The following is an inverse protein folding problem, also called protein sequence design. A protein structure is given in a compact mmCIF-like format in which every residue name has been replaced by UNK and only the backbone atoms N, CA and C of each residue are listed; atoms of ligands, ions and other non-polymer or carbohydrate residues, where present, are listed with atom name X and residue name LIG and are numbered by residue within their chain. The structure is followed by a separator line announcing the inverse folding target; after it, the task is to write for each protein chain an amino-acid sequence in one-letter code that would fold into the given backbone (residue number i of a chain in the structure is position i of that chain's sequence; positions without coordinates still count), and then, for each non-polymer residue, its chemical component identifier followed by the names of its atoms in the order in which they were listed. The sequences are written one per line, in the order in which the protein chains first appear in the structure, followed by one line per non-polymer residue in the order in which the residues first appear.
data_IF_059995905206
#
_entry.id   IF_059995905206
#
_cell.length_a   1.000
_cell.length_b   1.000
_cell.length_c   1.000
_cell.angle_alpha   90.00
_cell.angle_beta   90.00
_cell.angle_gamma   90.00
#
_symmetry.space_group_name_H-M   'P 1'
#
loop_
_entity.id
_entity.type
_entity.pdbx_description
1 polymer ?
#
# COMPACT_ATOMS: atom_id res chain seq x y z
N UNK A 1 16.30 -27.94 23.53
CA UNK A 1 15.52 -27.77 22.76
C UNK A 1 16.28 -27.96 20.98
N UNK A 2 14.89 -28.92 19.82
CA UNK A 2 15.65 -28.49 18.84
C UNK A 2 15.84 -27.22 18.31
N UNK A 3 16.53 -26.61 17.49
CA UNK A 3 16.54 -25.30 17.01
C UNK A 3 15.19 -25.17 16.25
N UNK A 4 14.35 -24.21 16.69
CA UNK A 4 13.33 -23.82 15.38
C UNK A 4 13.41 -23.77 14.05
N UNK A 5 14.97 -23.56 13.76
CA UNK A 5 15.23 -23.29 12.35
C UNK A 5 16.59 -24.09 11.98
N UNK A 6 16.65 -24.96 10.80
CA UNK A 6 17.90 -25.67 10.88
C UNK A 6 18.78 -24.81 10.02
N UNK A 7 20.49 -24.75 10.05
CA UNK A 7 20.77 -23.87 9.64
C UNK A 7 21.15 -23.55 8.04
N UNK A 8 20.18 -25.13 7.25
CA UNK A 8 19.89 -24.75 5.61
C UNK A 8 18.74 -23.82 5.78
N UNK A 9 17.78 -23.92 6.45
CA UNK A 9 16.32 -23.08 7.03
C UNK A 9 16.73 -21.55 7.01
N UNK A 10 17.91 -21.20 7.75
CA UNK A 10 18.56 -19.95 8.00
C UNK A 10 19.15 -19.32 6.90
N UNK A 11 19.93 -20.36 6.30
CA UNK A 11 20.45 -19.93 5.18
C UNK A 11 20.23 -19.40 3.79
N UNK A 12 18.87 -20.01 3.54
CA UNK A 12 17.85 -19.74 2.54
C UNK A 12 17.11 -18.83 2.81
N UNK A 13 16.63 -18.65 3.95
CA UNK A 13 15.46 -17.03 4.22
C UNK A 13 16.63 -16.40 4.61
N UNK A 14 17.97 -16.16 4.70
CA UNK A 14 18.75 -15.15 4.76
C UNK A 14 19.35 -14.96 2.93
N UNK A 15 19.49 -15.85 2.12
CA UNK A 15 19.84 -15.81 1.12
C UNK A 15 18.56 -14.96 0.00
N UNK A 16 16.94 -15.22 0.44
CA UNK A 16 15.99 -14.35 0.02
C UNK A 16 15.64 -12.81 0.38
N UNK A 17 16.49 -12.82 1.63
CA UNK A 17 15.89 -11.91 2.47
C UNK A 17 17.69 -10.49 2.18
N UNK A 18 18.56 -11.21 2.06
CA UNK A 18 19.99 -9.94 1.46
C UNK A 18 19.57 -9.45 0.16
N UNK A 19 18.70 -9.67 -1.27
CA UNK A 19 18.18 -8.76 -1.97
C UNK A 19 17.56 -7.42 -1.75
N UNK A 20 16.40 -7.90 -1.10
CA UNK A 20 15.50 -6.83 -0.11
C UNK A 20 16.47 -6.02 0.50
N UNK A 21 16.96 -6.29 1.92
CA UNK A 21 17.94 -6.10 2.58
C UNK A 21 19.21 -4.72 1.77
N UNK A 22 19.61 -5.16 1.02
CA UNK A 22 20.34 -4.52 -0.09
C UNK A 22 19.16 -2.92 -0.80
N UNK A 23 18.36 -3.68 -1.47
CA UNK A 23 16.98 -2.87 -2.35
C UNK A 23 17.08 -1.97 -0.96
N UNK A 24 17.00 -2.19 0.21
CA UNK A 24 16.06 -1.30 1.60
C UNK A 24 17.01 -0.27 1.89
N UNK A 25 18.77 -0.48 1.41
CA UNK A 25 19.51 0.31 1.94
C UNK A 25 19.21 1.51 0.97
N UNK A 26 19.56 1.05 -0.57
CA UNK A 26 19.82 2.11 -1.89
C UNK A 26 18.78 2.31 -2.40
N UNK A 27 17.39 1.94 -2.26
CA UNK A 27 16.33 2.31 -2.94
C UNK A 27 15.77 3.97 -2.95
N UNK A 28 16.08 4.48 -1.14
CA UNK A 28 15.60 5.91 -1.12
C UNK A 28 16.91 6.72 -1.64
N UNK A 29 18.12 6.03 -1.71
CA UNK A 29 19.17 7.49 -2.31
C UNK A 29 18.80 7.37 -4.06
N UNK A 30 18.42 5.88 -4.59
CA UNK A 30 17.84 5.66 -5.87
C UNK A 30 16.91 6.70 -6.62
N UNK A 31 15.73 6.52 -5.51
CA UNK A 31 14.71 7.80 -5.76
C UNK A 31 14.95 9.14 -5.35
N UNK A 32 15.51 9.27 -4.53
CA UNK A 32 16.15 11.15 -4.61
C UNK A 32 17.04 11.27 -5.32
N UNK A 33 17.79 10.37 -6.28
CA UNK A 33 18.56 10.91 -7.57
C UNK A 33 17.52 10.92 -8.45
N UNK A 34 16.45 9.99 -9.14
CA UNK A 34 15.49 10.22 -9.88
C UNK A 34 14.74 11.36 -10.17
N UNK A 35 14.25 11.78 -8.21
CA UNK A 35 13.95 13.01 -8.50
C UNK A 35 14.09 14.45 -8.91
N UNK A 36 16.04 14.47 -8.26
CA UNK A 36 16.45 15.42 -8.61
C UNK A 36 16.97 15.46 -9.81
N UNK A 37 16.76 14.31 -10.66
CA UNK A 37 17.23 14.66 -12.14
C UNK A 37 15.76 15.28 -12.59
N UNK A 38 14.58 14.58 -12.21
CA UNK A 38 13.52 15.33 -12.71
C UNK A 38 13.04 16.63 -13.08
N UNK A 39 13.74 17.14 -11.48
CA UNK A 39 13.41 18.28 -10.93
C UNK A 39 14.66 19.42 -11.88
N UNK A 40 15.92 18.93 -11.35
CA UNK A 40 16.84 19.77 -12.02
C UNK A 40 17.31 19.73 -13.78
N UNK A 41 16.77 18.48 -14.56
CA UNK A 41 16.93 18.70 -15.40
C UNK A 41 15.52 18.23 -16.33
N UNK A 42 14.61 17.24 -16.26
CA UNK A 42 13.92 17.01 -16.98
C UNK A 42 12.48 17.46 -17.21
N UNK A 43 12.34 18.47 -16.33
CA UNK A 43 11.10 19.33 -16.00
C UNK A 43 11.05 20.28 -17.22
N UNK A 44 11.85 20.77 -17.40
CA UNK A 44 11.53 21.67 -18.62
C UNK A 44 11.48 21.12 -20.28
N UNK A 45 12.71 19.87 -20.43
CA UNK A 45 11.98 18.92 -21.56
C UNK A 45 10.75 18.21 -21.62
N UNK A 46 10.29 17.81 -20.20
CA UNK A 46 8.65 17.26 -20.54
C UNK A 46 7.99 18.06 -20.41
N UNK A 47 8.01 18.88 -20.29
CA UNK A 47 7.49 20.34 -20.37
C UNK A 47 7.30 20.88 -21.80
N UNK A 48 7.98 20.85 -22.28
CA UNK A 48 8.17 21.14 -23.97
C UNK A 48 7.73 20.11 -24.94
N UNK A 49 8.29 19.22 -24.47
CA UNK A 49 7.26 18.12 -24.93
C UNK A 49 6.20 17.62 -24.92
N UNK A 50 5.44 17.91 -23.57
CA UNK A 50 3.97 17.46 -23.46
C UNK A 50 3.28 19.02 -24.00
N UNK A 51 3.72 20.27 -24.01
CA UNK A 51 2.89 21.23 -24.82
C UNK A 51 2.79 21.33 -26.41
N UNK A 52 4.33 20.72 -26.83
CA UNK A 52 4.05 20.58 -28.38
C UNK A 52 3.23 18.92 -28.87
N UNK A 53 3.07 18.13 -28.25
CA UNK A 53 2.06 16.91 -28.22
C UNK A 53 1.04 17.14 -28.05
N UNK A 54 0.55 17.97 -27.28
CA UNK A 54 -0.35 18.37 -26.83
C UNK A 54 -1.48 19.49 -28.08
N UNK A 55 -0.81 20.35 -28.54
CA UNK A 55 -0.95 21.21 -29.49
C UNK A 55 -1.07 20.25 -31.12
N UNK A 56 -0.45 19.69 -31.01
CA UNK A 56 -0.62 18.19 -32.25
C UNK A 56 -1.91 17.27 -32.18
N UNK A 57 -2.00 16.93 -30.68
CA UNK A 57 -3.03 16.43 -30.66
C UNK A 57 -4.61 17.32 -30.85
N UNK A 58 -4.61 18.61 -30.20
CA UNK A 58 -5.43 19.33 -30.07
C UNK A 58 -6.07 19.60 -31.61
N UNK A 59 -5.47 19.79 -32.28
CA UNK A 59 -5.22 19.76 -34.08
C UNK A 59 -6.08 18.02 -34.00
N UNK A 60 -5.69 17.45 -33.97
CA UNK A 60 -6.16 16.07 -34.98
C UNK A 60 -7.46 15.85 -33.72
N UNK A 61 -7.42 16.03 -33.09
CA UNK A 61 -9.18 15.60 -32.12
C UNK A 61 -10.14 16.80 -31.72
N UNK A 62 -9.65 17.61 -32.55
CA UNK A 62 -10.87 18.90 -32.77
C UNK A 62 -12.38 18.90 -32.67
N UNK A 63 -12.46 17.61 -33.34
CA UNK A 63 -13.73 17.09 -33.74
C UNK A 63 -14.74 16.37 -32.22
N UNK A 64 -13.64 15.80 -31.22
CA UNK A 64 -14.27 15.68 -30.06
C UNK A 64 -14.88 16.29 -29.26
N UNK A 65 -14.48 17.59 -29.66
CA UNK A 65 -14.66 18.50 -28.54
C UNK A 65 -16.38 19.08 -29.23
N UNK A 66 -16.47 18.46 -30.10
CA UNK A 66 -18.26 18.94 -30.94
C UNK A 66 -19.01 17.69 -31.08
N UNK A 67 -18.58 16.81 -30.22
CA UNK A 67 -19.51 15.26 -29.90
C UNK A 67 -20.41 15.51 -28.57
N UNK A 68 -21.28 15.47 -28.68
CA UNK A 68 -22.35 15.64 -27.26
C UNK A 68 -21.83 15.09 -26.22
N UNK A 69 -21.29 13.69 -26.16
CA UNK A 69 -21.03 13.79 -24.79
C UNK A 69 -19.87 13.81 -24.64
N UNK A 70 -18.35 14.05 -25.20
CA UNK A 70 -17.16 14.97 -24.72
C UNK A 70 -17.58 15.92 -24.56
N UNK A 71 -18.28 16.81 -25.41
CA UNK A 71 -18.07 18.40 -25.18
C UNK A 71 -18.61 18.77 -23.78
N UNK A 72 -19.16 18.14 -23.02
CA UNK A 72 -19.52 18.37 -21.38
C UNK A 72 -18.09 18.24 -21.02
N UNK A 73 -17.65 17.08 -21.33
CA UNK A 73 -15.88 16.75 -20.41
C UNK A 73 -15.17 17.83 -20.91
N UNK A 74 -14.59 18.17 -21.97
CA UNK A 74 -13.94 19.46 -22.94
C UNK A 74 -14.48 20.78 -22.12
N UNK A 75 -15.63 20.65 -21.97
CA UNK A 75 -16.34 22.36 -21.41
C UNK A 75 -15.88 22.37 -20.23
N UNK A 76 -15.90 21.15 -19.07
CA UNK A 76 -15.79 21.12 -17.57
C UNK A 76 -14.07 21.00 -17.77
N UNK A 77 -13.29 20.92 -18.14
CA UNK A 77 -11.91 20.63 -18.50
C UNK A 77 -11.27 22.16 -18.68
N UNK A 78 -11.99 22.51 -19.40
CA UNK A 78 -11.66 23.89 -20.04
C UNK A 78 -12.31 25.09 -18.75
N UNK A 79 -12.82 24.89 -18.16
CA UNK A 79 -13.69 25.92 -17.31
C UNK A 79 -12.69 25.20 -15.92
N UNK A 80 -12.07 24.44 -15.74
CA UNK A 80 -11.33 23.84 -14.45
C UNK A 80 -9.89 24.44 -14.53
N UNK A 81 -9.27 24.20 -15.93
CA UNK A 81 -7.63 24.69 -15.97
C UNK A 81 -7.68 26.50 -16.63
N UNK A 82 -8.59 26.67 -17.62
CA UNK A 82 -8.76 27.63 -18.10
C UNK A 82 -8.22 27.67 -19.51
N UNK A 83 -7.38 28.67 -20.44
CA UNK A 83 -6.82 28.38 -21.53
C UNK A 83 -6.03 27.97 -21.63
N UNK A 84 -4.90 27.31 -20.07
CA UNK A 84 -3.93 26.96 -19.90
C UNK A 84 -3.20 25.65 -20.12
N UNK A 85 -4.32 24.84 -21.82
CA UNK A 85 -3.65 23.68 -21.82
C UNK A 85 -3.59 22.77 -20.77
N UNK A 86 -5.08 22.10 -20.24
CA UNK A 86 -5.23 20.95 -19.22
C UNK A 86 -4.44 19.60 -19.96
N UNK A 87 -4.18 19.31 -21.62
CA UNK A 87 -3.95 18.26 -22.18
C UNK A 87 -2.33 18.17 -22.07
N UNK A 88 -1.86 19.45 -22.12
CA UNK A 88 -0.60 19.67 -21.92
C UNK A 88 -0.22 19.24 -19.99
N UNK A 89 -1.17 19.37 -19.40
CA UNK A 89 -0.46 19.04 -18.06
C UNK A 89 -1.00 17.35 -17.99
N UNK A 90 -1.99 16.92 -18.92
CA UNK A 90 -1.98 15.26 -18.87
C UNK A 90 -1.15 14.66 -19.08
N UNK A 91 -0.77 15.05 -19.96
CA UNK A 91 0.62 14.38 -20.80
C UNK A 91 2.18 15.02 -20.02
N UNK A 92 2.10 16.24 -19.41
CA UNK A 92 3.54 16.37 -18.61
C UNK A 92 3.16 15.28 -17.53
N UNK A 93 2.19 14.89 -16.63
CA UNK A 93 1.81 14.26 -15.48
C UNK A 93 2.01 12.44 -16.47
N UNK A 94 1.40 12.07 -17.17
CA UNK A 94 1.70 10.93 -17.51
C UNK A 94 3.35 11.16 -18.07
N UNK A 95 4.29 11.74 -18.50
CA UNK A 95 5.61 11.75 -19.31
C UNK A 95 6.59 11.27 -17.45
N UNK A 96 6.02 12.31 -16.52
CA UNK A 96 6.88 12.13 -15.48
C UNK A 96 6.47 10.97 -14.63
N UNK A 97 5.12 9.95 -14.45
CA UNK A 97 5.22 8.64 -14.05
C UNK A 97 5.56 7.60 -14.88
N UNK A 98 5.36 7.78 -16.10
CA UNK A 98 6.26 6.57 -17.51
C UNK A 98 7.78 7.01 -17.05
N UNK A 99 8.46 7.60 -16.50
CA UNK A 99 9.70 8.00 -16.41
C UNK A 99 10.01 7.07 -15.01
N UNK A 100 9.47 7.38 -13.99
CA UNK A 100 9.59 6.67 -12.49
C UNK A 100 9.30 4.86 -13.09
N UNK A 101 8.04 4.91 -13.98
CA UNK A 101 7.71 3.64 -14.15
C UNK A 101 9.05 2.45 -15.09
N UNK A 102 9.29 2.82 -16.08
CA UNK A 102 10.22 2.79 -17.03
C UNK A 102 11.90 2.35 -16.31
N UNK A 103 12.10 2.57 -15.29
CA UNK A 103 13.15 2.76 -14.77
C UNK A 103 12.77 1.90 -13.25
N UNK A 104 11.83 1.80 -12.38
CA UNK A 104 11.32 0.70 -11.42
C UNK A 104 10.40 -0.22 -11.85
N UNK A 105 10.02 -0.58 -13.00
CA UNK A 105 9.37 -2.01 -13.11
C UNK A 105 10.12 -3.17 -13.45
N UNK A 106 11.13 -2.83 -14.11
CA UNK A 106 11.95 -3.99 -14.09
C UNK A 106 12.81 -4.74 -12.76
N UNK A 107 12.85 -3.35 -12.00
CA UNK A 107 13.35 -3.73 -10.82
C UNK A 107 12.26 -4.77 -9.81
N UNK A 108 10.69 -4.05 -9.91
CA UNK A 108 9.89 -4.20 -9.00
C UNK A 108 9.75 -6.16 -9.52
N UNK A 109 10.01 -6.33 -11.45
CA UNK A 109 9.98 -7.51 -11.62
C UNK A 109 10.73 -8.26 -11.42
N UNK A 110 11.90 -7.90 -11.33
CA UNK A 110 13.04 -8.81 -10.94
C UNK A 110 12.34 -9.27 -9.05
N UNK A 111 12.15 -8.19 -8.57
CA UNK A 111 11.93 -8.75 -6.83
C UNK A 111 10.94 -9.25 -6.90
N UNK A 112 9.54 -8.99 -7.41
CA UNK A 112 8.00 -9.82 -7.33
C UNK A 112 8.04 -10.84 -8.60
N UNK A 113 8.66 -11.01 -9.03
CA UNK A 113 8.87 -12.32 -10.17
C UNK A 113 9.72 -13.13 -9.92
N UNK A 114 11.00 -12.74 -10.06
CA UNK A 114 12.39 -13.45 -10.32
C UNK A 114 12.36 -14.36 -9.29
N UNK A 115 12.35 -13.06 -7.89
CA UNK A 115 12.80 -13.52 -6.50
C UNK A 115 11.94 -14.40 -5.91
N UNK A 116 10.91 -13.82 -6.49
CA UNK A 116 10.24 -14.73 -5.62
C UNK A 116 9.67 -16.54 -6.17
N UNK A 117 9.88 -16.47 -7.51
CA UNK A 117 10.38 -17.92 -8.16
C UNK A 117 11.69 -18.91 -7.91
N UNK A 118 12.47 -17.97 -7.72
CA UNK A 118 13.83 -18.73 -7.37
C UNK A 118 13.60 -19.45 -6.23
N UNK A 119 13.18 -18.78 -5.38
CA UNK A 119 12.65 -18.88 -3.91
C UNK A 119 11.60 -20.08 -3.50
N UNK A 120 10.84 -20.42 -4.64
CA UNK A 120 9.36 -21.43 -4.33
C UNK A 120 8.45 -19.83 -4.00
N UNK A 121 8.54 -18.68 -3.47
CA UNK A 121 7.23 -18.12 -2.72
C UNK A 121 6.00 -17.57 -3.85
N UNK A 122 6.65 -17.96 -5.10
CA UNK A 122 5.50 -17.44 -6.13
C UNK A 122 4.71 -18.96 -7.28
N UNK A 123 3.69 -18.99 -7.62
CA UNK A 123 3.16 -20.04 -8.60
C UNK A 123 2.85 -18.93 -9.99
N UNK A 124 2.97 -17.35 -9.97
CA UNK A 124 2.42 -16.67 -11.17
C UNK A 124 3.18 -16.98 -12.78
N UNK A 125 2.02 -17.92 -13.24
CA UNK A 125 2.62 -17.68 -14.59
C UNK A 125 3.19 -16.64 -15.19
N UNK A 126 4.40 -16.73 -16.16
CA UNK A 126 4.90 -15.17 -16.74
C UNK A 126 3.78 -13.95 -17.64
N UNK A 127 2.76 -15.04 -18.24
CA UNK A 127 1.73 -14.35 -18.65
C UNK A 127 0.89 -13.65 -18.01
N UNK A 128 0.51 -14.39 -16.74
CA UNK A 128 -0.28 -13.50 -16.04
C UNK A 128 0.38 -12.69 -15.09
N UNK A 129 1.31 -12.82 -14.42
CA UNK A 129 1.78 -12.12 -13.59
C UNK A 129 2.12 -10.06 -14.82
N UNK A 130 2.90 -10.44 -16.20
CA UNK A 130 2.99 -9.46 -16.87
C UNK A 130 1.31 -8.30 -17.41
N UNK A 131 0.49 -9.72 -17.29
CA UNK A 131 -0.95 -8.41 -17.24
C UNK A 131 -1.06 -7.87 -16.27
N UNK A 132 -1.46 -8.73 -15.21
CA UNK A 132 -1.70 -7.77 -14.18
C UNK A 132 -0.55 -6.52 -13.23
N UNK A 133 0.37 -6.89 -13.97
CA UNK A 133 1.16 -5.41 -14.04
C UNK A 133 1.23 -4.78 -14.59
N UNK A 134 0.54 -4.68 -16.12
CA UNK A 134 0.30 -3.85 -17.12
C UNK A 134 -1.19 -3.31 -16.70
N UNK A 135 -2.21 -3.88 -16.08
CA UNK A 135 -3.47 -3.61 -15.51
C UNK A 135 -3.35 -2.77 -14.48
N UNK A 136 -2.39 -3.23 -13.48
CA UNK A 136 -2.19 -2.22 -12.64
C UNK A 136 -1.27 -0.94 -12.75
N UNK A 137 -0.91 -1.15 -13.40
CA UNK A 137 0.16 -0.18 -14.51
C UNK A 137 -0.52 0.94 -14.83
N UNK A 138 -1.71 0.49 -15.99
CA UNK A 138 -2.48 1.35 -16.43
C UNK A 138 -3.43 1.79 -15.38
N UNK A 139 -3.92 1.07 -14.64
CA UNK A 139 -5.66 1.99 -13.78
C UNK A 139 -4.89 2.82 -12.69
N UNK A 140 -3.01 2.71 -12.45
CA UNK A 140 -2.22 3.67 -11.44
C UNK A 140 -2.39 4.78 -12.19
N UNK A 141 -1.48 4.29 -13.08
CA UNK A 141 -1.62 6.04 -13.76
C UNK A 141 -2.62 6.52 -14.11
N UNK A 142 -3.79 6.28 -15.11
CA UNK A 142 -4.95 6.90 -14.94
C UNK A 142 -5.71 7.30 -13.78
N UNK A 143 -5.53 6.59 -12.58
CA UNK A 143 -5.92 7.54 -11.30
C UNK A 143 -5.39 8.52 -11.10
N UNK A 144 -3.80 8.08 -10.99
CA UNK A 144 -3.12 8.95 -10.42
C UNK A 144 -2.87 10.14 -11.29
N UNK A 145 -3.22 9.83 -12.66
CA UNK A 145 -3.41 11.63 -13.65
C UNK A 145 -4.49 12.42 -12.80
N UNK A 146 -5.57 11.28 -13.10
CA UNK A 146 -6.98 12.66 -13.09
C UNK A 146 -6.66 13.13 -11.59
N UNK A 147 -6.64 12.13 -10.77
CA UNK A 147 -6.04 13.20 -9.48
C UNK A 147 -5.13 14.28 -9.35
N UNK A 148 -3.94 13.94 -9.75
CA UNK A 148 -3.20 15.60 -10.35
C UNK A 148 -3.73 16.75 -10.69
N UNK A 149 -4.57 15.94 -12.45
CA UNK A 149 -4.99 17.23 -12.98
C UNK A 149 -6.49 18.28 -11.99
N UNK A 150 -7.08 16.89 -11.32
CA UNK A 150 -8.01 17.42 -10.41
C UNK A 150 -7.43 18.11 -9.58
N UNK A 151 -6.56 17.96 -8.28
CA UNK A 151 -5.70 18.88 -7.69
C UNK A 151 -5.52 19.73 -8.04
N UNK A 152 -4.95 20.16 -9.35
CA UNK A 152 -4.13 21.37 -9.61
C UNK A 152 -5.16 21.96 -10.48
N UNK A 153 -5.96 21.85 -10.83
CA UNK A 153 -7.01 22.09 -11.54
C UNK A 153 -8.34 23.31 -10.43
N UNK A 154 -8.44 22.37 -8.95
CA UNK A 154 -9.04 22.92 -8.04
C UNK A 154 -8.16 24.17 -7.50
N UNK A 155 -6.62 23.94 -7.16
CA UNK A 155 -5.83 24.39 -6.43
C UNK A 155 -6.11 25.76 -7.05
N UNK A 156 -6.28 26.47 -8.67
CA UNK A 156 -6.86 26.85 -9.54
C UNK A 156 -7.62 28.12 -9.20
N UNK A 157 -8.61 27.19 -9.27
CA UNK A 157 -10.24 27.98 -8.68
C UNK A 157 -10.49 27.80 -7.37
N UNK A 158 -10.34 27.39 -6.33
CA UNK A 158 -10.23 27.62 -5.34
C UNK A 158 -8.93 28.16 -4.26
N UNK A 159 -9.29 29.33 -3.56
CA UNK A 159 -8.58 30.01 -2.48
C UNK A 159 -7.32 28.77 -1.67
N UNK A 160 -8.66 28.49 -0.73
CA UNK A 160 -8.23 27.39 0.58
C UNK A 160 -8.43 25.89 -0.46
N UNK A 161 -8.54 25.59 -1.35
CA UNK A 161 -8.79 24.07 -2.01
C UNK A 161 -8.15 22.88 -1.18
N UNK A 162 -6.78 23.30 -0.45
CA UNK A 162 -6.51 22.21 0.44
C UNK A 162 -7.94 21.84 1.49
N UNK A 163 -8.15 22.79 2.03
CA UNK A 163 -9.88 22.25 3.17
C UNK A 163 -10.81 21.87 2.36
N UNK A 164 -11.00 22.46 1.37
CA UNK A 164 -12.12 21.78 0.38
C UNK A 164 -12.20 20.49 -0.26
N UNK A 165 -10.77 19.90 -0.64
CA UNK A 165 -10.36 18.80 -0.77
C UNK A 165 -9.71 17.75 0.93
N UNK A 166 -8.95 18.56 1.62
CA UNK A 166 -8.93 17.74 2.46
C UNK A 166 -9.54 17.37 3.86
N UNK A 167 -10.19 18.16 3.56
CA UNK A 167 -11.75 17.89 4.93
C UNK A 167 -12.69 16.89 5.04
N UNK A 168 -13.15 16.39 3.11
CA UNK A 168 -14.07 15.60 3.01
C UNK A 168 -13.26 14.42 2.59
N UNK A 169 -12.01 14.24 2.34
CA UNK A 169 -11.22 13.21 2.29
C UNK A 169 -10.62 12.69 3.83
N UNK A 170 -10.34 13.77 4.46
CA UNK A 170 -10.31 13.01 6.05
C UNK A 170 -11.05 12.61 6.83
N UNK A 171 -12.69 12.72 6.33
CA UNK A 171 -13.88 12.66 7.42
C UNK A 171 -14.33 11.32 6.30
N UNK A 172 -14.05 10.94 5.09
CA UNK A 172 -13.93 9.37 4.10
C UNK A 172 -12.77 8.53 4.71
N UNK A 173 -11.31 8.93 5.08
CA UNK A 173 -10.36 8.06 5.78
C UNK A 173 -11.01 7.88 7.27
N UNK A 174 -12.18 8.25 7.61
CA UNK A 174 -12.30 7.99 9.29
C UNK A 174 -13.38 6.65 9.07
N UNK A 175 -14.57 6.60 7.66
CA UNK A 175 -15.12 5.57 7.50
C UNK A 175 -14.91 4.77 6.43
N UNK A 176 -13.36 4.80 5.73
CA UNK A 176 -13.58 4.07 4.32
C UNK A 176 -13.02 2.12 4.67
N UNK A 177 -12.72 2.19 6.15
CA UNK A 177 -12.58 0.75 6.03
C UNK A 177 -13.41 -0.18 6.27
N UNK A 178 -14.69 0.64 6.43
CA UNK A 178 -16.13 -0.27 6.77
C UNK A 178 -16.38 -0.89 5.38
N UNK A 179 -15.98 -0.34 4.30
CA UNK A 179 -16.06 -0.73 3.17
C UNK A 179 -14.80 -1.55 2.48
N UNK A 180 -13.42 -2.06 3.33
CA UNK A 180 -12.70 -3.01 2.81
C UNK A 180 -13.30 -4.16 2.13
N UNK A 181 -14.39 -5.10 3.02
CA UNK A 181 -14.54 -6.03 2.05
C UNK A 181 -15.10 -5.82 1.01
N UNK A 182 -15.91 -5.31 0.49
CA UNK A 182 -16.51 -4.82 -0.83
C UNK A 182 -15.22 -4.28 -1.87
N UNK A 183 -14.19 -4.26 -1.15
CA UNK A 183 -13.03 -3.86 -2.30
C UNK A 183 -12.64 -5.13 -2.38
N UNK A 184 -12.44 -5.68 -1.62
CA UNK A 184 -11.16 -6.87 -1.59
C UNK A 184 -11.98 -7.67 -2.57
N UNK A 185 -13.83 -7.84 -2.83
CA UNK A 185 -14.09 -8.76 -3.80
C UNK A 185 -14.07 -8.18 -5.01
N UNK A 186 -13.80 -7.03 -4.99
CA UNK A 186 -13.04 -6.66 -6.51
C UNK A 186 -11.82 -7.30 -7.25
N UNK A 187 -10.90 -7.62 -6.42
CA UNK A 187 -9.80 -7.81 -6.61
C UNK A 187 -9.43 -9.46 -6.09
N UNK A 188 -9.61 -9.98 -5.33
CA UNK A 188 -9.45 -11.71 -4.97
C UNK A 188 -10.96 -12.03 -5.07
N UNK A 189 -10.66 -13.28 -5.34
CA UNK A 189 -11.58 -14.22 -5.77
C UNK A 189 -11.72 -14.88 -4.23
N UNK A 190 -13.15 -14.87 -3.92
CA UNK A 190 -13.62 -15.42 -2.41
C UNK A 190 -14.89 -16.13 -2.04
N UNK A 191 -14.34 -16.60 -1.63
CA UNK A 191 -15.47 -18.27 -1.08
C UNK A 191 -16.06 -17.97 0.05
N UNK A 192 -16.95 -18.47 0.37
CA UNK A 192 -17.19 -18.64 2.26
C UNK A 192 -16.84 -20.05 2.58
N UNK A 193 -16.37 -19.64 4.14
CA UNK A 193 -15.93 -20.69 4.46
C UNK A 193 -16.68 -21.94 4.69
N UNK A 194 -16.30 -23.08 3.87
CA UNK A 194 -17.59 -24.19 4.15
C UNK A 194 -17.52 -24.71 5.78
N UNK A 195 -19.11 -25.08 6.07
CA UNK A 195 -19.26 -25.22 7.46
C UNK A 195 -18.70 -26.36 7.76
N UNK A 196 -18.20 -27.06 8.97
CA UNK A 196 -17.55 -28.16 9.88
C UNK A 196 -17.29 -27.66 11.09
N UNK A 197 -16.13 -29.05 11.24
CA UNK A 197 -15.50 -28.35 12.69
C UNK A 197 -14.68 -27.29 12.83
N UNK A 198 -13.99 -26.51 12.35
CA UNK A 198 -13.11 -25.35 12.02
C UNK A 198 -13.97 -24.25 11.76
N UNK A 199 -15.12 -24.06 11.14
CA UNK A 199 -15.92 -22.73 11.20
C UNK A 199 -17.12 -23.12 12.58
N UNK A 200 -17.58 -23.67 13.27
CA UNK A 200 -17.65 -23.96 14.33
C UNK A 200 -17.11 -23.47 15.38
N UNK A 201 -15.59 -23.80 15.43
CA UNK A 201 -14.69 -23.46 16.40
C UNK A 201 -14.17 -21.81 16.06
N UNK A 202 -13.89 -21.65 15.43
CA UNK A 202 -13.66 -20.28 14.93
C UNK A 202 -14.76 -19.42 15.11
N UNK A 203 -16.32 -19.55 14.80
CA UNK A 203 -17.39 -18.89 15.56
C UNK A 203 -17.29 -18.80 17.24
N UNK A 204 -17.12 -19.80 17.92
CA UNK A 204 -17.00 -20.01 19.48
C UNK A 204 -15.65 -19.43 20.14
N UNK A 205 -14.46 -19.10 19.00
CA UNK A 205 -13.64 -18.46 19.57
C UNK A 205 -13.67 -16.98 19.51
N UNK A 206 -14.65 -16.53 18.56
CA UNK A 206 -14.89 -15.01 18.70
C UNK A 206 -15.82 -14.45 19.18
N UNK A 207 -17.13 -15.40 19.31
CA UNK A 207 -18.45 -15.26 20.53
C UNK A 207 -16.95 -15.25 22.00
N UNK A 208 -16.52 -15.90 21.98
CA UNK A 208 -15.49 -15.73 23.52
C UNK A 208 -14.50 -14.07 23.43
N UNK A 209 -14.08 -14.07 22.71
CA UNK A 209 -13.74 -12.67 22.24
C UNK A 209 -14.55 -11.34 22.08
N UNK A 210 -15.43 -11.82 22.46
CA UNK A 210 -16.86 -10.80 22.10
C UNK A 210 -16.76 -9.72 20.35
N UNK A 211 -16.30 -10.82 19.35
CA UNK A 211 -15.94 -9.95 17.95
C UNK A 211 -16.85 -10.68 17.34
N UNK A 212 -17.75 -9.74 16.60
CA UNK A 212 -19.13 -10.11 16.10
C UNK A 212 -18.30 -10.12 14.18
N UNK A 213 -19.40 -10.47 13.77
CA UNK A 213 -18.50 -10.88 12.22
C UNK A 213 -19.71 -11.19 11.39
N UNK A 214 -19.61 -10.39 9.75
CA UNK A 214 -20.62 -10.90 8.96
C UNK A 214 -20.35 -12.09 8.10
N UNK A 215 -19.62 -12.09 7.83
CA UNK A 215 -18.71 -13.19 7.28
C UNK A 215 -17.66 -13.94 7.54
N UNK A 216 -17.52 -15.44 7.10
CA UNK A 216 -15.95 -16.28 7.01
C UNK A 216 -15.37 -16.50 5.53
N UNK A 217 -14.49 -16.26 5.19
CA UNK A 217 -14.15 -16.53 3.14
C UNK A 217 -12.85 -17.27 3.91
N UNK A 218 -12.64 -17.65 2.37
CA UNK A 218 -11.80 -18.16 1.69
C UNK A 218 -11.24 -17.71 0.84
N UNK A 219 -9.72 -17.11 0.43
CA UNK A 219 -9.32 -16.36 -0.83
C UNK A 219 -8.54 -17.31 -1.36
N UNK A 220 -8.49 -17.24 -2.53
CA UNK A 220 -8.05 -18.51 -3.51
C UNK A 220 -6.59 -17.54 -3.83
N UNK A 221 -5.54 -17.99 -3.03
CA UNK A 221 -4.08 -16.78 -2.81
C UNK A 221 -3.32 -17.98 -3.65
N UNK A 222 -3.37 -19.29 -3.67
CA UNK A 222 -2.25 -20.76 -4.21
C UNK A 222 -2.07 -20.35 -5.65
N UNK A 223 -3.05 -19.71 -6.43
CA UNK A 223 -2.63 -19.66 -7.71
C UNK A 223 -1.69 -18.64 -8.14
N UNK A 224 -1.11 -17.58 -6.90
CA UNK A 224 -0.21 -16.52 -7.39
C UNK A 224 0.84 -16.76 -6.09
N UNK A 225 0.73 -17.31 -4.96
CA UNK A 225 1.63 -17.03 -3.68
C UNK A 225 1.53 -18.51 -3.16
N UNK A 226 2.11 -18.74 -2.05
CA UNK A 226 2.74 -19.59 -1.28
C UNK A 226 2.63 -19.42 0.03
N UNK A 227 1.87 -17.73 0.63
CA UNK A 227 2.27 -17.23 1.13
C UNK A 227 1.01 -17.33 2.19
N UNK A 228 1.27 -18.03 3.69
CA UNK A 228 -0.17 -17.96 4.78
C UNK A 228 -0.48 -16.52 5.29
N UNK A 229 -2.31 -16.50 5.30
CA UNK A 229 -2.31 -15.39 5.35
C UNK A 229 -4.06 -15.51 5.82
N UNK A 230 -4.21 -14.68 7.31
CA UNK A 230 -5.23 -14.62 7.72
C UNK A 230 -5.44 -12.98 8.29
N UNK A 231 -6.57 -12.38 8.11
CA UNK A 231 -6.98 -11.15 8.40
C UNK A 231 -8.09 -10.95 8.59
N UNK A 232 -9.05 -9.70 9.17
CA UNK A 232 -10.29 -9.30 9.39
C UNK A 232 -10.58 -8.05 8.22
N UNK A 233 -11.39 -7.99 6.93
CA UNK A 233 -11.75 -6.98 6.24
C UNK A 233 -12.80 -6.43 7.04
N UNK A 234 -13.08 -4.75 7.02
CA UNK A 234 -14.19 -4.40 6.94
C UNK A 234 -14.16 -3.93 8.89
N UNK A 235 -15.37 -3.65 9.32
CA UNK A 235 -15.58 -2.85 10.84
C UNK A 235 -17.12 -3.04 11.08
N UNK A 236 -17.25 -3.35 12.70
CA UNK A 236 -18.32 -3.70 12.83
C UNK A 236 -19.55 -4.94 12.23
N UNK A 237 -20.56 -4.27 11.98
CA UNK A 237 -21.07 -4.95 11.32
C UNK A 237 -20.93 -5.98 9.76
N UNK A 238 -20.08 -4.93 8.98
CA UNK A 238 -19.32 -5.72 7.85
C UNK A 238 -17.83 -6.46 7.95
N UNK A 239 -17.69 -6.31 9.36
CA UNK A 239 -16.15 -7.69 9.82
C UNK A 239 -16.56 -9.02 8.71
N UNK A 240 -15.12 -9.60 8.22
CA UNK A 240 -15.37 -10.68 7.39
C UNK A 240 -13.52 -11.23 7.70
N UNK A 241 -13.67 -12.25 8.20
CA UNK A 241 -12.62 -13.09 8.43
C UNK A 241 -12.50 -13.82 6.89
N UNK A 242 -11.32 -13.46 6.57
CA UNK A 242 -10.39 -14.09 5.86
C UNK A 242 -9.47 -14.88 5.56
N UNK A 243 -9.19 -16.03 5.44
CA UNK A 243 -8.40 -17.50 5.40
C UNK A 243 -8.06 -17.24 4.13
N UNK A 244 -6.52 -17.78 4.00
CA UNK A 244 -6.32 -18.04 2.23
C UNK A 244 -6.64 -19.88 2.67
N UNK A 245 -6.77 -20.08 1.21
CA UNK A 245 -6.54 -21.45 1.06
C UNK A 245 -4.75 -22.14 1.47
N UNK A 246 -3.38 -21.39 1.33
CA UNK A 246 -2.63 -22.02 1.94
C UNK A 246 -2.43 -22.11 3.50
N UNK A 247 -3.31 -21.05 3.87
CA UNK A 247 -3.17 -21.59 5.95
C UNK A 247 -4.33 -22.83 6.32
N UNK A 248 -5.31 -23.23 5.17
CA UNK A 248 -5.94 -24.29 5.69
C UNK A 248 -5.54 -25.32 4.53
N UNK A 249 -4.65 -25.05 3.89
CA UNK A 249 -3.75 -26.54 3.34
C UNK A 249 -2.97 -26.65 4.83
N UNK A 250 -2.01 -25.53 5.11
CA UNK A 250 -0.79 -26.22 5.70
C UNK A 250 -0.73 -25.53 7.11
N UNK A 251 -1.54 -25.34 7.88
CA UNK A 251 -1.89 -25.45 9.24
C UNK A 251 -2.81 -26.06 9.89
N UNK A 252 -2.45 -26.70 11.06
CA UNK A 252 -3.53 -27.13 11.87
C UNK A 252 -4.54 -26.79 12.68
N UNK A 253 -5.79 -27.05 13.10
CA UNK A 253 -7.25 -26.22 13.16
C UNK A 253 -6.58 -25.66 14.42
N UNK A 254 -5.89 -25.69 15.28
CA UNK A 254 -5.61 -25.23 16.96
C UNK A 254 -4.31 -23.93 15.94
N UNK A 255 -3.40 -24.34 14.84
CA UNK A 255 -3.10 -22.84 14.17
C UNK A 255 -3.44 -22.08 13.99
N UNK A 256 -4.47 -22.27 12.75
CA UNK A 256 -5.56 -21.55 12.54
C UNK A 256 -6.20 -20.59 13.53
N UNK A 257 -6.64 -21.13 14.48
CA UNK A 257 -7.39 -20.51 16.12
C UNK A 257 -6.53 -20.02 16.18
N UNK A 258 -5.32 -19.97 16.62
CA UNK A 258 -4.42 -19.10 17.43
C UNK A 258 -4.09 -17.78 16.28
N UNK A 259 -4.00 -18.27 15.41
CA UNK A 259 -3.80 -17.06 14.11
C UNK A 259 -4.93 -16.04 13.77
N UNK A 260 -6.13 -16.46 14.31
CA UNK A 260 -7.75 -15.99 14.02
C UNK A 260 -7.91 -15.11 15.78
N UNK A 261 -7.36 -16.05 16.80
CA UNK A 261 -7.04 -14.93 18.00
C UNK A 261 -5.94 -13.77 18.16
N UNK A 262 -5.06 -14.06 16.99
CA UNK A 262 -4.09 -12.86 17.10
C UNK A 262 -4.41 -11.99 16.23
N UNK A 263 -5.32 -11.90 15.32
CA UNK A 263 -6.50 -11.00 14.43
C UNK A 263 -6.83 -10.52 15.09
N UNK A 264 -7.88 -11.38 16.22
CA UNK A 264 -9.22 -10.88 16.95
C UNK A 264 -8.55 -9.61 18.46
N UNK A 265 -7.13 -9.78 18.21
CA UNK A 265 -6.82 -8.82 19.46
C UNK A 265 -6.35 -7.48 18.64
N UNK A 266 -6.24 -7.42 17.57
CA UNK A 266 -6.13 -6.16 16.51
C UNK A 266 -7.41 -5.64 16.48
N UNK A 267 -8.74 -6.45 16.39
CA UNK A 267 -9.96 -5.81 16.92
C UNK A 267 -10.31 -4.91 17.65
N UNK A 268 -9.79 -5.27 18.52
CA UNK A 268 -9.99 -4.48 20.38
C UNK A 268 -9.48 -3.41 20.18
N UNK A 269 -8.07 -3.30 19.41
CA UNK A 269 -7.44 -1.85 19.37
C UNK A 269 -8.08 -0.32 19.28
N UNK A 270 -8.01 0.44 19.59
CA UNK A 270 -8.62 1.79 19.66
C UNK A 270 -7.65 2.42 18.95
N UNK A 271 -7.86 2.60 17.05
CA UNK A 271 -7.79 2.60 15.80
C UNK A 271 -8.14 4.07 15.71
N UNK A 272 -8.96 4.82 16.81
CA UNK A 272 -9.36 6.44 16.35
C UNK A 272 -8.64 7.60 16.32
N UNK A 273 -7.39 7.63 17.65
CA UNK A 273 -6.18 8.22 17.76
C UNK A 273 -5.58 8.47 16.51
N UNK A 274 -5.05 6.83 15.84
CA UNK A 274 -4.54 7.00 14.55
C UNK A 274 -5.20 7.91 13.31
N UNK A 275 -6.23 7.37 13.78
CA UNK A 275 -7.05 7.60 11.96
C UNK A 275 -7.15 9.35 12.40
N UNK A 276 -7.30 9.88 13.74
CA UNK A 276 -7.50 10.92 13.58
C UNK A 276 -6.25 11.90 13.21
N UNK A 277 -5.11 11.08 13.77
CA UNK A 277 -4.32 11.57 13.29
C UNK A 277 -3.64 11.91 11.95
N UNK A 278 -3.91 10.81 11.39
CA UNK A 278 -3.50 10.55 9.74
C UNK A 278 -4.51 11.39 8.48
N UNK A 279 -5.66 11.95 9.46
CA UNK A 279 -6.30 12.87 9.11
C UNK A 279 -6.25 14.58 9.00
N UNK A 280 -6.01 14.76 9.95
CA UNK A 280 -4.70 15.74 10.65
C UNK A 280 -3.63 16.02 9.82
N UNK A 281 -2.83 14.78 9.76
CA UNK A 281 -1.86 14.70 8.73
C UNK A 281 -2.07 15.29 7.39
N UNK A 282 -2.78 14.79 7.11
CA UNK A 282 -3.43 14.75 5.14
C UNK A 282 -4.06 16.10 4.98
N UNK A 283 -4.76 17.16 5.72
CA UNK A 283 -4.79 18.15 5.98
C UNK A 283 -3.65 19.15 6.23
N UNK A 284 -2.31 18.84 6.86
CA UNK A 284 -1.38 19.85 7.08
C UNK A 284 -0.54 19.42 5.88
N UNK A 285 -0.35 18.12 5.45
CA UNK A 285 0.19 18.22 4.03
C UNK A 285 -0.01 18.33 2.61
N UNK A 286 -2.02 18.63 2.88
CA UNK A 286 -2.22 19.64 1.48
C UNK A 286 -2.28 21.18 1.37
N UNK A 287 -2.01 21.49 3.25
CA UNK A 287 -1.21 22.74 3.33
C UNK A 287 -0.10 23.16 2.85
N UNK A 288 0.69 21.93 3.22
CA UNK A 288 2.04 22.29 2.78
C UNK A 288 2.60 22.09 1.49
N UNK A 289 1.54 21.56 0.04
CA UNK A 289 1.62 21.68 -0.61
C UNK A 289 1.29 23.02 -1.20
N UNK A 290 0.23 23.80 -0.52
CA UNK A 290 -0.73 24.75 -1.29
C UNK A 290 1.04 26.27 -0.96
N UNK A 291 1.71 25.89 0.12
CA UNK A 291 2.59 26.83 0.46
C UNK A 291 3.83 26.95 -0.70
N UNK A 292 3.91 25.49 -0.81
CA UNK A 292 5.02 24.90 -1.57
C UNK A 292 5.05 25.87 -3.07
N UNK A 293 3.51 25.42 -3.33
CA UNK A 293 2.67 26.10 -4.54
C UNK A 293 3.43 27.74 -4.74
N UNK A 294 2.59 28.43 -3.55
CA UNK A 294 3.13 29.51 -3.98
C UNK A 294 4.72 29.99 -3.60
N UNK A 295 5.38 29.30 -2.78
CA UNK A 295 6.31 29.66 -3.04
C UNK A 295 7.17 29.27 -4.23
N UNK A 296 6.70 28.30 -4.96
CA UNK A 296 7.64 28.06 -6.42
C UNK A 296 7.01 29.12 -7.36
N UNK A 297 5.88 29.11 -7.24
CA UNK A 297 5.31 30.71 -8.30
C UNK A 297 5.84 31.88 -7.91
N UNK A 298 6.44 32.11 -6.40
CA UNK A 298 6.68 33.72 -6.15
C UNK A 298 8.34 33.63 -6.75
N UNK A 299 9.15 32.65 -6.93
CA UNK A 299 10.29 32.29 -7.22
C UNK A 299 10.90 31.65 -8.53
N UNK A 300 10.18 31.56 -9.14
CA UNK A 300 10.36 30.63 -10.85
C UNK A 300 11.05 29.67 -10.65
N UNK A 301 10.39 28.88 -9.11
CA UNK A 301 11.41 27.47 -8.95
C UNK A 301 11.21 26.75 -10.23
N UNK A 302 11.66 26.30 -11.09
CA UNK A 302 11.77 25.05 -12.02
C UNK A 302 11.19 25.42 -13.31
N UNK A 303 10.81 26.81 -13.81
CA UNK A 303 10.50 27.63 -14.52
C UNK A 303 8.40 27.82 -14.34
N UNK A 304 8.35 27.62 -12.95
CA UNK A 304 7.04 27.88 -12.59
C UNK A 304 7.03 29.40 -13.09
N UNK A 305 5.57 29.74 -13.50
CA UNK A 305 5.24 31.17 -13.70
C UNK A 305 3.90 31.64 -13.23
N UNK A 306 3.40 30.82 -12.80
CA UNK A 306 2.33 30.69 -12.17
C UNK A 306 1.76 30.11 -10.71
N UNK A 307 0.78 30.12 -9.95
CA UNK A 307 0.39 29.34 -8.77
C UNK A 307 -0.21 28.15 -9.49
N UNK A 308 0.13 27.17 -9.10
CA UNK A 308 -0.46 25.80 -9.59
C UNK A 308 0.19 25.38 -10.50
N UNK A 309 1.20 25.74 -10.86
CA UNK A 309 1.92 25.24 -12.16
C UNK A 309 2.19 24.06 -12.25
N UNK A 310 1.69 23.25 -13.52
CA UNK A 310 1.91 21.68 -13.17
C UNK A 310 3.68 21.59 -13.43
N UNK A 311 4.37 22.05 -13.27
CA UNK A 311 5.77 21.73 -13.47
C UNK A 311 6.94 21.50 -11.81
N UNK A 312 6.18 21.92 -10.65
CA UNK A 312 5.87 21.68 -9.34
C UNK A 312 5.83 20.23 -9.02
N UNK A 313 4.81 19.39 -10.54
CA UNK A 313 4.60 17.90 -10.02
C UNK A 313 5.59 17.20 -9.03
N UNK A 314 6.88 17.07 -9.72
CA UNK A 314 7.73 16.29 -9.40
C UNK A 314 8.65 17.17 -8.14
N UNK A 315 8.23 17.72 -7.75
CA UNK A 315 7.99 18.84 -5.96
C UNK A 315 7.66 18.15 -5.36
N UNK A 316 5.67 18.32 -5.76
CA UNK A 316 5.19 17.41 -4.73
C UNK A 316 5.58 15.90 -4.18
N UNK A 317 5.96 15.24 -5.23
CA UNK A 317 6.49 13.73 -5.59
C UNK A 317 7.48 13.96 -4.26
N UNK A 318 8.60 14.46 -4.34
CA UNK A 318 9.52 14.60 -3.37
C UNK A 318 9.15 15.17 -2.16
N UNK A 319 8.33 15.94 -1.88
CA UNK A 319 7.68 16.22 -0.54
C UNK A 319 6.93 14.90 0.00
N UNK A 320 6.18 14.15 -0.70
CA UNK A 320 5.66 13.16 -0.54
C UNK A 320 6.37 12.19 -0.26
N UNK A 321 6.89 11.97 -0.67
CA UNK A 321 8.44 11.18 -0.69
C UNK A 321 9.34 10.87 0.82
N UNK A 322 9.84 12.19 1.20
CA UNK A 322 10.04 12.72 2.73
C UNK A 322 9.73 12.77 3.61
N UNK A 323 7.80 13.17 3.26
CA UNK A 323 6.93 12.68 4.31
C UNK A 323 6.65 11.03 4.75
N UNK A 324 7.39 10.00 3.53
CA UNK A 324 7.37 8.79 3.35
C UNK A 324 7.89 8.18 4.51
N UNK A 325 9.39 8.51 4.21
CA UNK A 325 10.78 8.47 4.87
C UNK A 325 10.77 8.76 6.08
N UNK A 326 10.38 9.56 6.68
CA UNK A 326 10.07 10.14 8.39
C UNK A 326 9.09 9.29 8.51
N UNK A 327 7.92 9.02 7.83
CA UNK A 327 6.56 8.55 8.54
C UNK A 327 6.49 6.68 8.87
N UNK A 328 6.88 6.20 7.97
CA UNK A 328 7.11 4.63 7.95
C UNK A 328 7.75 4.14 9.02
N UNK A 329 8.69 4.59 9.66
CA UNK A 329 9.41 4.13 10.68
C UNK A 329 8.78 4.55 11.69
N UNK A 330 8.12 5.62 12.05
CA UNK A 330 7.21 5.90 13.34
C UNK A 330 5.87 5.42 13.15
N UNK A 331 5.16 4.88 11.97
CA UNK A 331 4.03 4.26 12.27
C UNK A 331 4.68 2.38 12.17
N UNK A 332 5.83 2.03 12.26
CA UNK A 332 6.42 0.97 12.18
C UNK A 332 6.43 0.56 13.56
N UNK A 333 6.84 1.81 14.15
CA UNK A 333 6.85 1.55 15.76
C UNK A 333 5.97 1.17 16.39
N UNK A 334 4.87 1.99 16.25
CA UNK A 334 3.43 1.97 16.32
C UNK A 334 3.05 0.68 16.40
N UNK A 335 3.36 0.08 15.20
CA UNK A 335 2.47 -1.40 14.68
C UNK A 335 3.39 -2.75 15.19
N UNK A 336 4.53 -2.33 15.74
CA UNK A 336 5.00 -3.60 16.53
C UNK A 336 4.79 -3.31 17.89
N UNK A 337 4.54 -2.24 18.37
CA UNK A 337 3.52 -2.55 20.14
C UNK A 337 2.60 -3.27 19.61
N UNK A 338 1.51 -2.74 18.65
CA UNK A 338 0.32 -3.30 18.72
C UNK A 338 -0.02 -4.46 18.20
N UNK A 339 1.08 -5.55 17.29
CA UNK A 339 1.44 -6.61 16.94
C UNK A 339 1.95 -7.28 18.42
N UNK A 340 2.75 -6.64 19.82
CA UNK A 340 3.20 -7.35 20.93
C UNK A 340 1.26 -7.52 21.68
N UNK A 341 0.95 -6.81 21.65
CA UNK A 341 -0.52 -6.24 22.60
C UNK A 341 -1.59 -7.53 21.79
N UNK A 342 -1.63 -7.82 20.62
CA UNK A 342 -2.01 -8.83 19.63
C UNK A 342 -1.74 -9.91 20.01
N UNK A 343 -0.68 -10.69 20.28
CA UNK A 343 -0.03 -11.98 20.61
C UNK A 343 -0.62 -12.24 22.15
N UNK A 344 -0.27 -10.62 23.04
CA UNK A 344 -0.73 -11.08 24.77
C UNK A 344 -1.96 -11.35 24.32
N UNK A 345 -3.10 -10.74 23.08
CA UNK A 345 -4.38 -11.04 23.51
C UNK A 345 -4.71 -12.35 23.33
N UNK A 346 -3.81 -13.15 22.20
CA UNK A 346 -4.16 -14.18 21.53
C UNK A 346 -4.12 -15.21 22.73
N UNK A 347 -2.63 -14.82 23.58
CA UNK A 347 -2.70 -16.21 24.18
C UNK A 347 -3.58 -16.17 25.60
N UNK A 348 -4.30 -15.08 25.68
CA UNK A 348 -5.01 -15.07 27.19
C UNK A 348 -6.34 -15.36 26.79
N UNK A 349 -7.05 -15.40 25.53
CA UNK A 349 -7.61 -15.52 24.53
C UNK A 349 -8.17 -17.53 24.36
N UNK A 350 -6.92 -17.72 23.96
CA UNK A 350 -7.05 -19.22 23.92
C UNK A 350 -6.26 -20.56 25.18
N UNK A 351 -5.23 -19.81 25.88
CA UNK A 351 -4.51 -20.45 27.15
C UNK A 351 -3.45 -21.06 26.44
N UNK A 352 -3.53 -21.18 25.09
CA UNK A 352 -2.98 -22.76 24.07
C UNK A 352 -1.22 -21.77 23.22
N UNK A 353 -0.48 -22.05 24.29
CA UNK A 353 1.13 -21.27 24.14
C UNK A 353 1.71 -22.22 23.26
N UNK A 354 1.66 -23.14 23.08
CA UNK A 354 1.98 -24.46 22.35
C UNK A 354 1.88 -23.85 20.45
N UNK A 355 0.46 -24.25 20.83
CA UNK A 355 -0.30 -24.09 18.85
C UNK A 355 0.24 -22.31 18.67
N UNK A 356 0.09 -21.64 19.52
CA UNK A 356 0.48 -20.07 19.56
C UNK A 356 1.87 -20.03 18.58
N UNK A 357 3.16 -20.98 19.44
CA UNK A 357 4.52 -21.10 19.09
C UNK A 357 4.67 -21.33 17.91
N UNK A 358 3.86 -22.94 17.67
CA UNK A 358 3.83 -23.84 16.31
C UNK A 358 3.16 -22.95 14.85
N UNK A 359 1.91 -22.45 15.38
CA UNK A 359 1.76 -21.13 14.28
C UNK A 359 3.02 -20.27 13.84
N UNK A 360 3.50 -19.44 14.76
CA UNK A 360 4.87 -18.13 14.57
C UNK A 360 6.01 -19.21 13.65
N UNK A 361 6.05 -20.39 14.50
CA UNK A 361 7.56 -21.22 13.56
C UNK A 361 7.08 -21.48 12.41
N UNK A 362 5.81 -22.31 12.07
CA UNK A 362 5.12 -22.49 10.60
C UNK A 362 5.16 -21.31 9.82
N UNK A 363 4.73 -20.15 10.24
CA UNK A 363 4.22 -18.86 9.59
C UNK A 363 5.29 -18.05 8.66
N UNK A 364 6.44 -18.05 10.02
CA UNK A 364 8.02 -17.60 9.53
C UNK A 364 8.67 -18.82 8.72
N UNK A 365 8.25 -20.31 8.74
CA UNK A 365 9.14 -21.28 8.11
C UNK A 365 8.40 -20.87 6.24
N UNK A 366 7.02 -20.70 6.00
CA UNK A 366 6.45 -20.90 4.77
C UNK A 366 6.41 -19.43 4.38
N UNK A 367 6.52 -18.39 4.86
CA UNK A 367 6.57 -17.37 4.78
C UNK A 367 8.39 -16.76 4.07
N UNK A 368 9.32 -17.36 4.76
CA UNK A 368 10.67 -17.47 4.83
C UNK A 368 10.81 -16.12 5.54
N UNK A 369 10.31 -15.91 6.42
CA UNK A 369 10.46 -14.39 7.34
C UNK A 369 11.78 -14.97 7.91
N UNK A 370 12.66 -13.46 7.80
CA UNK A 370 14.25 -13.95 8.39
C UNK A 370 13.44 -13.63 10.11
N UNK A 371 13.84 -14.91 10.72
CA UNK A 371 13.89 -14.63 12.40
C UNK A 371 14.44 -13.45 13.51
N UNK A 372 15.71 -13.05 12.63
CA UNK A 372 16.72 -12.21 13.27
C UNK A 372 17.52 -10.65 12.48
N UNK A 373 15.97 -9.93 11.60
CA UNK A 373 16.62 -9.24 10.49
C UNK A 373 16.89 -8.24 11.42
N UNK A 374 18.31 -7.26 10.44
CA UNK A 374 19.62 -6.77 10.94
C UNK A 374 18.63 -5.52 11.43
N UNK A 375 18.85 -4.89 13.01
CA UNK A 375 18.29 -3.49 13.41
C UNK A 375 17.81 -3.01 12.47
N UNK A 376 18.43 -2.12 11.71
CA UNK A 376 18.49 -0.72 10.64
C UNK A 376 17.50 -1.28 10.41
N UNK A 377 16.88 -2.21 9.09
CA UNK A 377 15.84 -2.70 8.99
C UNK A 377 14.40 -2.90 9.75
N UNK A 378 14.63 -3.29 11.17
CA UNK A 378 13.22 -3.05 11.71
C UNK A 378 13.18 -2.04 11.88
N UNK A 379 13.81 -0.81 12.26
CA UNK A 379 13.60 0.43 12.18
C UNK A 379 13.57 1.52 11.28
N UNK A 380 13.64 1.07 10.17
CA UNK A 380 13.22 1.44 8.83
C UNK A 380 11.66 1.43 8.55
N UNK A 381 10.77 0.68 9.38
CA UNK A 381 9.63 0.85 9.50
C UNK A 381 9.13 -0.89 8.71
N UNK A 382 9.16 -1.97 9.98
CA UNK A 382 8.59 -3.50 9.71
C UNK A 382 7.45 -3.14 10.23
N UNK A 383 6.80 -3.78 10.02
CA UNK A 383 4.99 -3.33 10.69
C UNK A 383 5.17 -4.27 11.60
N UNK A 384 6.11 -5.67 12.21
CA UNK A 384 5.77 -6.64 12.53
C UNK A 384 7.05 -6.82 13.69
N UNK A 385 7.59 -6.78 14.95
CA UNK A 385 8.10 -7.68 15.33
C UNK A 385 8.63 -8.53 14.99
N UNK A 386 10.59 -8.56 14.66
CA UNK A 386 11.04 -9.86 14.46
C UNK A 386 10.28 -11.12 15.15
N UNK A 387 10.01 -12.39 14.07
CA UNK A 387 9.83 -13.63 14.71
C UNK A 387 10.51 -13.97 15.89
N UNK A 388 11.94 -14.24 16.02
CA UNK A 388 13.12 -14.47 17.20
C UNK A 388 12.17 -13.59 18.41
N UNK A 389 12.49 -12.31 17.89
CA UNK A 389 11.62 -11.46 19.76
C UNK A 389 10.10 -11.98 19.77
N UNK A 390 9.57 -12.58 18.89
CA UNK A 390 7.93 -12.72 19.13
C UNK A 390 8.13 -13.69 20.04
N UNK A 391 8.65 -14.95 19.80
CA UNK A 391 9.22 -16.44 20.08
C UNK A 391 9.42 -16.36 21.56
N UNK A 392 10.46 -15.44 21.72
CA UNK A 392 11.36 -15.37 22.95
C UNK A 392 10.32 -14.48 23.98
N UNK A 393 9.46 -13.82 23.44
CA UNK A 393 7.98 -12.99 24.56
C UNK A 393 7.34 -14.45 25.16
N UNK A 394 7.59 -14.99 24.29
CA UNK A 394 6.31 -16.63 24.81
C UNK A 394 6.54 -17.58 26.29
N UNK A 395 5.80 -18.14 26.81
CA UNK A 395 6.11 -18.83 28.20
C UNK A 395 6.88 -19.72 27.78
N UNK A 396 7.96 -20.53 29.13
CA UNK A 396 8.68 -21.42 28.43
C UNK A 396 7.56 -22.63 28.27
N UNK A 397 7.57 -23.52 27.57
CA UNK A 397 7.49 -24.75 26.96
C UNK A 397 7.16 -25.48 28.53
N UNK A 398 6.25 -26.12 28.76
CA UNK A 398 5.89 -27.10 30.20
C UNK A 398 7.00 -27.99 30.37
#
# INVERSE_FOLDING_TARGET
MEPLFTPEQLAEIHAYHLPYYIRAAVDPFARLGLMALQLGVLVQPFHRMATAAAAGLEHRLGFLRTAPVSRVFFQAMDRLWGESGWGAAVLFALLTDLFIRLVYTPVDTWFNYTLEHRHGMSNYTPGAYAWDVLKEQAVTTLALTALVIGLYGLARRVRRWWLVLGVPVALLMLVASALDPYRDLLYYKQKPLPEGALRTRLTGLLEKAGVSFADMRVEETSVSSRRVQAYFAGQGPTRTIVLNDVILKEFSEDEVLAAVAHEAGHVHESKWLGRIASSLALVAFLFAIDRLLRVSASRGWFGATRFADIRTLPLIWLLLFCVFLVGKPIAGAFSREREREADRYALRLTGDVESFRRMLVKAARVNKMDPEPPRWVVLKGMSHPPIGERLAALPPPP
#
